data_IF_101903018195
#
_entry.id   IF_101903018195
#
_cell.length_a   1.000
_cell.length_b   1.000
_cell.length_c   1.000
_cell.angle_alpha   90.00
_cell.angle_beta   90.00
_cell.angle_gamma   90.00
#
_symmetry.space_group_name_H-M   'P 1'
#
loop_
_entity.id
_entity.type
_entity.pdbx_description
1 polymer ?
#
# COMPACT_ATOMS: atom_id res chain seq x y z
N UNK A 1 5.40 -0.99 27.21
CA UNK A 1 4.42 -1.87 26.49
C UNK A 1 3.96 -1.02 25.23
N UNK A 2 3.47 -1.73 24.75
CA UNK A 2 2.79 -1.20 23.39
C UNK A 2 1.43 -1.71 22.51
N UNK A 3 0.45 -0.74 22.50
CA UNK A 3 -0.94 -1.22 21.85
C UNK A 3 -0.71 -1.81 20.04
N UNK A 4 -1.27 -2.96 19.96
CA UNK A 4 -1.69 -2.72 18.09
C UNK A 4 -2.68 -2.80 17.37
N UNK A 5 -3.23 -1.75 17.17
CA UNK A 5 -4.85 -1.29 16.41
C UNK A 5 -4.51 -2.11 14.99
N UNK A 6 -5.09 -3.32 14.34
CA UNK A 6 -5.32 -3.00 12.82
C UNK A 6 -5.66 -1.71 12.19
N UNK A 7 -5.47 -1.48 11.11
CA UNK A 7 -5.85 -0.32 10.39
C UNK A 7 -6.53 -1.23 9.20
N UNK A 8 -6.00 -1.32 7.86
CA UNK A 8 -6.46 -1.99 7.33
C UNK A 8 -5.41 -3.36 6.42
N UNK A 9 -5.95 -4.00 5.68
CA UNK A 9 -5.30 -5.04 4.67
C UNK A 9 -5.68 -5.26 3.42
N UNK A 10 -4.55 -5.26 2.77
CA UNK A 10 -4.93 -5.24 1.29
C UNK A 10 -4.29 -6.68 0.46
N UNK A 11 -4.75 -7.54 -0.49
CA UNK A 11 -4.34 -8.60 -0.94
C UNK A 11 -4.04 -8.10 -2.58
N UNK A 12 -2.66 -8.23 -2.82
CA UNK A 12 -1.94 -8.25 -4.56
C UNK A 12 -2.90 -9.55 -5.37
N UNK A 13 -3.90 -8.90 -6.52
CA UNK A 13 -4.28 -9.65 -7.21
C UNK A 13 -3.00 -10.14 -8.41
N UNK A 14 -1.66 -9.69 -8.29
CA UNK A 14 0.05 -10.55 -8.75
C UNK A 14 0.45 -10.60 -7.85
N UNK A 15 0.32 -12.21 -7.72
CA UNK A 15 1.34 -12.75 -6.90
C UNK A 15 0.80 -12.80 -5.21
N UNK A 16 -0.07 -12.26 -5.18
CA UNK A 16 -1.07 -12.64 -3.68
C UNK A 16 0.01 -12.46 -2.49
N UNK A 17 1.06 -10.95 -2.31
CA UNK A 17 1.11 -10.01 -1.66
C UNK A 17 0.17 -9.87 -0.64
N UNK A 18 0.47 -9.96 0.61
CA UNK A 18 -0.59 -8.97 1.28
C UNK A 18 0.46 -8.22 2.39
N UNK A 19 -0.30 -7.33 2.29
CA UNK A 19 0.10 -5.65 3.15
C UNK A 19 -0.93 -5.34 4.50
N UNK A 20 -0.50 -5.53 5.16
CA UNK A 20 -1.42 -4.98 7.09
C UNK A 20 -0.68 -3.74 7.26
N UNK A 21 -1.53 -2.93 7.49
CA UNK A 21 -1.05 -1.55 8.12
C UNK A 21 -1.73 -1.77 9.57
N UNK A 22 -0.91 -1.09 10.75
CA UNK A 22 -1.59 -1.36 12.33
C UNK A 22 -0.57 0.52 12.85
N UNK A 23 -1.38 0.72 13.57
CA UNK A 23 -0.76 1.62 14.72
C UNK A 23 -0.55 1.03 15.78
N UNK A 24 0.86 1.53 15.93
CA UNK A 24 1.24 1.14 17.36
C UNK A 24 1.43 2.17 17.98
N UNK A 25 0.81 2.21 19.14
CA UNK A 25 0.90 3.42 20.23
C UNK A 25 1.87 2.63 21.61
N UNK A 26 2.75 3.28 21.65
CA UNK A 26 3.47 3.02 22.90
C UNK A 26 3.27 3.92 23.96
N UNK A 27 3.65 3.21 25.28
CA UNK A 27 2.82 3.82 26.63
C UNK A 27 3.58 5.42 26.87
N UNK A 28 2.90 5.79 27.92
CA UNK A 28 3.20 7.11 28.79
C UNK A 28 3.79 8.18 27.15
N UNK A 29 2.44 8.30 26.66
CA UNK A 29 2.88 9.67 25.08
C UNK A 29 3.63 9.67 24.68
N UNK A 30 4.33 8.58 24.11
CA UNK A 30 5.01 7.74 22.93
C UNK A 30 3.94 8.50 21.58
N UNK A 31 5.22 8.42 20.83
CA UNK A 31 4.35 8.88 19.22
C UNK A 31 3.86 7.76 18.97
N UNK A 32 2.94 7.76 18.45
CA UNK A 32 1.96 6.42 17.32
C UNK A 32 2.60 6.38 15.99
N UNK A 33 3.21 5.18 15.77
CA UNK A 33 3.82 4.76 14.48
C UNK A 33 3.02 3.72 13.50
N UNK A 34 3.04 4.24 12.20
CA UNK A 34 2.62 3.13 11.58
C UNK A 34 3.23 2.20 10.97
N UNK A 35 3.13 0.67 11.66
CA UNK A 35 3.83 -0.16 11.09
C UNK A 35 3.22 -1.04 9.76
N UNK A 36 4.57 -1.47 8.62
CA UNK A 36 3.50 -1.71 7.42
C UNK A 36 4.16 -3.20 7.34
N UNK A 37 3.67 -4.29 7.15
CA UNK A 37 4.18 -5.53 7.24
C UNK A 37 3.51 -5.88 5.85
N UNK A 38 4.84 -6.50 5.21
CA UNK A 38 3.99 -7.04 3.62
C UNK A 38 4.95 -8.48 3.71
N UNK A 39 4.01 -9.26 3.16
CA UNK A 39 4.36 -10.66 3.49
C UNK A 39 4.01 -11.52 1.87
N UNK A 40 5.48 -11.54 1.42
CA UNK A 40 5.07 -12.95 -0.01
C UNK A 40 5.71 -14.41 0.18
N UNK A 41 4.48 -14.71 0.32
CA UNK A 41 5.14 -16.60 1.02
C UNK A 41 5.20 -16.93 1.98
N UNK A 42 6.79 -17.34 2.47
CA UNK A 42 7.86 -17.28 3.26
C UNK A 42 8.63 -15.59 3.31
N UNK A 43 8.78 -14.55 2.43
CA UNK A 43 9.08 -13.44 2.39
C UNK A 43 8.29 -12.47 3.84
N UNK A 44 8.87 -11.75 4.83
CA UNK A 44 8.59 -10.66 5.66
C UNK A 44 9.17 -9.61 5.61
N UNK A 45 8.17 -8.65 5.12
CA UNK A 45 9.12 -7.07 5.85
C UNK A 45 8.16 -6.31 6.16
N UNK A 46 8.93 -6.03 7.99
CA UNK A 46 7.91 -5.30 8.70
C UNK A 46 8.76 -3.82 8.76
N UNK A 47 8.42 -2.96 8.73
CA UNK A 47 8.91 -1.59 8.66
C UNK A 47 7.47 -0.16 10.10
N UNK A 48 8.72 0.55 10.20
CA UNK A 48 7.85 1.70 10.89
C UNK A 48 7.90 2.96 10.74
N UNK A 49 7.05 3.18 10.48
CA UNK A 49 7.05 5.15 9.99
C UNK A 49 5.99 5.88 10.99
N UNK A 50 6.68 7.31 10.77
CA UNK A 50 6.51 7.93 12.15
C UNK A 50 5.01 8.83 10.68
N UNK A 51 4.15 9.79 11.90
CA UNK A 51 3.38 9.98 10.98
C UNK A 51 3.82 11.40 9.75
N UNK A 52 5.07 12.36 9.36
CA UNK A 52 5.07 12.68 8.96
C UNK A 52 5.64 11.82 7.52
N UNK A 53 6.41 11.27 7.99
CA UNK A 53 7.17 10.29 7.04
C UNK A 53 5.53 9.39 5.82
N UNK A 54 4.76 9.26 7.01
CA UNK A 54 3.16 8.24 6.17
C UNK A 54 2.62 9.53 5.36
N UNK A 55 2.62 10.24 5.78
CA UNK A 55 1.67 11.71 4.86
C UNK A 55 2.24 11.39 3.82
N UNK A 56 3.98 12.12 3.77
CA UNK A 56 4.63 11.56 2.20
C UNK A 56 4.60 10.61 1.51
N UNK A 57 4.89 9.51 1.84
CA UNK A 57 4.50 8.02 1.05
C UNK A 57 3.10 8.09 0.82
N UNK A 58 2.15 8.04 1.51
CA UNK A 58 1.04 8.28 0.87
C UNK A 58 0.09 8.75 0.19
N UNK A 59 0.66 10.85 -0.44
CA UNK A 59 0.80 11.12 -0.97
C UNK A 59 1.72 11.23 -2.54
N UNK A 60 3.08 9.96 -2.06
CA UNK A 60 3.41 10.01 -3.28
C UNK A 60 2.71 8.49 -4.01
N UNK A 61 1.81 8.01 -3.45
CA UNK A 61 1.21 6.95 -3.57
C UNK A 61 -0.03 7.21 -5.11
N UNK A 62 -0.62 8.28 -4.07
CA UNK A 62 -1.88 8.90 -4.78
C UNK A 62 -1.50 9.40 -6.09
N UNK A 63 -0.24 10.08 -6.05
CA UNK A 63 0.37 11.26 -7.12
C UNK A 63 0.80 10.07 -8.42
N UNK A 64 0.77 8.95 -7.78
CA UNK A 64 1.11 7.94 -8.69
C UNK A 64 0.28 7.00 -9.35
N UNK A 65 -1.20 6.79 -8.90
CA UNK A 65 -2.37 6.20 -8.84
C UNK A 65 -2.93 7.25 -9.65
N UNK A 66 -2.90 8.61 -10.00
CA UNK A 66 -3.71 9.40 -10.59
C UNK A 66 -3.23 9.93 -11.60
N UNK A 67 -1.63 9.01 -11.69
CA UNK A 67 -0.93 9.12 -13.23
C UNK A 67 -1.08 8.18 -14.31
N UNK A 68 -1.60 6.83 -13.89
CA UNK A 68 -2.09 6.29 -14.42
C UNK A 68 -3.46 6.28 -15.83
N UNK A 69 -3.42 5.39 -16.68
CA UNK A 69 -4.58 5.78 -18.21
C UNK A 69 -5.93 5.44 -16.85
N UNK A 70 -6.60 5.75 -17.07
CA UNK A 70 -8.11 5.17 -16.33
C UNK A 70 -8.27 3.85 -17.13
N UNK A 71 -8.55 2.66 -15.89
CA UNK A 71 -8.60 1.15 -16.64
C UNK A 71 -9.36 1.04 -17.75
N UNK A 72 -10.11 1.70 -18.19
CA UNK A 72 -10.97 1.51 -19.22
C UNK A 72 -10.65 1.63 -20.35
N UNK A 73 -9.32 3.02 -20.49
CA UNK A 73 -8.51 3.16 -21.27
C UNK A 73 -7.79 2.08 -22.03
N UNK A 74 -7.24 1.41 -21.41
CA UNK A 74 -6.26 0.30 -21.64
C UNK A 74 -7.25 -1.13 -22.48
N UNK A 75 -8.63 -1.08 -21.95
CA UNK A 75 -9.49 -2.10 -23.58
C UNK A 75 -9.89 -1.40 -24.55
N UNK A 76 -9.42 0.04 -24.82
CA UNK A 76 -9.85 0.34 -26.19
C UNK A 76 -8.75 0.38 -27.25
N UNK A 77 -7.63 0.17 -26.99
CA UNK A 77 -6.28 0.52 -27.98
C UNK A 77 -5.78 -0.97 -28.49
N UNK A 78 -5.98 -2.06 -28.18
CA UNK A 78 -6.14 -3.33 -28.33
C UNK A 78 -6.68 -3.80 -29.67
N UNK A 79 -7.59 -3.01 -29.94
CA UNK A 79 -8.22 -3.71 -30.75
C UNK A 79 -8.51 -2.92 -32.26
N UNK A 80 -7.24 -2.70 -33.33
CA UNK A 80 -7.82 -2.35 -34.46
C UNK A 80 -6.33 -2.61 -35.14
N UNK A 81 -5.63 -2.75 -35.70
CA UNK A 81 -5.00 -2.93 -37.18
C UNK A 81 -4.87 -4.62 -38.11
N UNK A 82 -6.20 -5.12 -37.99
CA UNK A 82 -6.33 -5.93 -39.10
C UNK A 82 -7.34 -6.08 -39.90
N UNK A 83 -6.74 -5.16 -41.59
CA UNK A 83 -7.41 -5.14 -42.40
C UNK A 83 -6.06 -5.65 -43.91
N UNK A 84 -6.40 -6.05 -44.69
CA UNK A 84 -6.50 -6.42 -46.25
C UNK A 84 -5.82 -5.91 -46.52
#
# INVERSE_FOLDING_TARGET
MFSVIPLEKFTSPLGGQVIELQQLDYDAGGMSLLRTRIRERSRFTVFEVDPLLARQWGEALLRWANSQPPVDAVCATSGGDAKE
#
